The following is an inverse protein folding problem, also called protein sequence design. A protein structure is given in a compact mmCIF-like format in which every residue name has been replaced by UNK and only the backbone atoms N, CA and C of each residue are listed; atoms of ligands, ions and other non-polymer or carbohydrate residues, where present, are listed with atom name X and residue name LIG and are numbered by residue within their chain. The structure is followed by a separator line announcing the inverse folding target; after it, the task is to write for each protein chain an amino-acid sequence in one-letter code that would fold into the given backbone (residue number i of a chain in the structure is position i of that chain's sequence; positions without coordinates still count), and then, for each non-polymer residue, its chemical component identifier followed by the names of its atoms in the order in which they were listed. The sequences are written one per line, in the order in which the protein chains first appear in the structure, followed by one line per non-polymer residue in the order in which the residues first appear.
data_IF_492005391619
#
_entry.id   IF_492005391619
#
_cell.length_a   1.000
_cell.length_b   1.000
_cell.length_c   1.000
_cell.angle_alpha   90.00
_cell.angle_beta   90.00
_cell.angle_gamma   90.00
#
_symmetry.space_group_name_H-M   'P 1'
#
loop_
_entity.id
_entity.type
_entity.pdbx_description
1 polymer ?
#
# COMPACT_ATOMS: atom_id res chain seq x y z
N UNK A 1 -22.93 -2.61 16.70
CA UNK A 1 -21.90 -3.97 16.12
C UNK A 1 -20.55 -3.03 16.68
N UNK A 2 -19.57 -3.54 17.56
CA UNK A 2 -18.21 -3.38 17.78
C UNK A 2 -17.28 -3.62 16.54
N UNK A 3 -17.58 -2.93 15.73
CA UNK A 3 -16.50 -2.96 14.20
C UNK A 3 -15.21 -2.14 13.90
N UNK A 4 -14.54 -3.29 14.76
CA UNK A 4 -13.06 -2.20 14.14
C UNK A 4 -12.09 -2.50 13.22
N UNK A 5 -12.42 -1.00 12.79
CA UNK A 5 -11.37 -1.11 11.79
C UNK A 5 -10.90 -1.59 10.21
N UNK A 6 -12.09 -2.32 10.48
CA UNK A 6 -11.96 -3.85 9.39
C UNK A 6 -13.22 -3.54 8.36
N UNK A 7 -12.74 -3.35 6.95
CA UNK A 7 -14.08 -3.50 6.05
C UNK A 7 -14.83 -4.71 6.10
N UNK A 8 -15.92 -4.62 5.68
CA UNK A 8 -16.79 -5.29 4.96
C UNK A 8 -16.14 -6.62 4.38
N UNK A 9 -15.27 -5.51 2.90
CA UNK A 9 -14.33 -6.46 2.65
C UNK A 9 -13.09 -7.39 2.96
N UNK A 10 -12.66 -6.67 3.83
CA UNK A 10 -11.59 -7.57 4.57
C UNK A 10 -12.23 -8.67 5.21
N UNK A 11 -13.36 -8.32 5.85
CA UNK A 11 -13.52 -9.26 6.91
C UNK A 11 -14.01 -10.77 5.81
N UNK A 12 -14.94 -10.02 4.73
CA UNK A 12 -15.44 -11.19 3.93
C UNK A 12 -14.18 -11.83 3.03
N UNK A 13 -13.02 -10.79 3.18
CA UNK A 13 -11.43 -11.68 2.58
C UNK A 13 -10.79 -12.52 3.41
N UNK A 14 -11.17 -13.21 4.73
CA UNK A 14 -10.58 -13.86 5.63
C UNK A 14 -9.46 -13.33 6.75
N UNK A 15 -9.65 -11.96 6.80
CA UNK A 15 -8.98 -10.83 8.13
C UNK A 15 -10.02 -10.47 8.87
N UNK A 16 -9.34 -11.47 10.22
CA UNK A 16 -10.11 -11.32 11.60
C UNK A 16 -10.18 -10.23 12.51
N UNK A 17 -8.46 -9.53 12.10
CA UNK A 17 -8.25 -8.68 12.99
C UNK A 17 -7.36 -7.83 12.21
N UNK A 18 -7.02 -6.08 13.44
CA UNK A 18 -6.39 -5.01 12.96
C UNK A 18 -4.91 -5.25 12.29
N UNK A 19 -4.34 -6.63 13.33
CA UNK A 19 -3.06 -6.45 13.56
C UNK A 19 -2.57 -7.45 12.73
N UNK A 20 -3.56 -8.45 11.95
CA UNK A 20 -3.53 -9.30 10.84
C UNK A 20 -3.36 -8.29 9.48
N UNK A 21 -3.86 -7.42 9.33
CA UNK A 21 -4.23 -6.40 8.29
C UNK A 21 -3.27 -5.82 8.35
N UNK A 22 -2.40 -5.58 9.69
CA UNK A 22 -1.39 -4.74 9.93
C UNK A 22 0.29 -5.25 9.75
N UNK A 23 -0.02 -6.77 10.09
CA UNK A 23 1.32 -7.36 9.66
C UNK A 23 1.13 -7.51 7.51
N UNK A 24 0.31 -7.84 7.48
CA UNK A 24 0.30 -8.48 5.88
C UNK A 24 0.21 -7.00 4.65
N UNK A 25 0.57 -6.19 5.78
CA UNK A 25 1.02 -4.78 5.72
C UNK A 25 2.45 -4.29 4.98
N UNK A 26 2.81 -4.52 6.72
CA UNK A 26 4.25 -4.82 6.64
C UNK A 26 5.13 -5.33 5.91
N UNK A 27 4.74 -6.63 5.90
CA UNK A 27 5.47 -7.99 5.01
C UNK A 27 5.61 -7.43 3.43
N UNK A 28 4.79 -6.71 2.80
CA UNK A 28 5.14 -5.69 1.76
C UNK A 28 6.20 -4.90 1.39
N UNK A 29 6.62 -4.58 2.66
CA UNK A 29 8.35 -3.43 2.88
C UNK A 29 9.11 -4.50 2.76
N UNK A 30 9.04 -5.68 2.74
CA UNK A 30 10.00 -6.51 2.81
C UNK A 30 11.05 -6.29 4.26
N UNK A 31 12.21 -6.90 4.07
CA UNK A 31 13.51 -7.07 5.03
C UNK A 31 14.61 -6.12 5.58
N UNK A 32 14.45 -4.92 4.48
CA UNK A 32 15.51 -3.63 5.08
C UNK A 32 14.76 -2.72 6.49
N UNK A 33 16.57 -2.36 6.92
CA UNK A 33 16.08 -1.75 8.12
C UNK A 33 15.45 -0.47 7.77
N UNK A 34 13.93 -0.41 8.53
CA UNK A 34 13.27 0.74 8.38
C UNK A 34 14.61 1.85 9.08
N UNK A 35 14.36 3.09 8.28
CA UNK A 35 15.43 4.30 8.20
C UNK A 35 14.49 5.28 8.96
N UNK A 36 13.10 5.51 8.89
CA UNK A 36 12.32 6.24 10.03
C UNK A 36 11.06 6.79 9.36
N UNK A 37 10.46 7.70 9.73
CA UNK A 37 9.05 7.59 8.78
C UNK A 37 9.19 9.04 8.14
N UNK A 38 8.35 9.35 7.19
CA UNK A 38 8.18 10.20 6.35
C UNK A 38 6.64 10.69 6.75
N UNK A 39 6.65 12.42 6.19
CA UNK A 39 5.50 12.81 6.01
C UNK A 39 4.95 13.15 4.49
N UNK A 40 3.99 13.07 4.71
CA UNK A 40 3.25 13.20 2.77
C UNK A 40 4.05 14.53 2.48
N UNK A 41 4.27 14.46 1.16
CA UNK A 41 5.24 15.34 0.29
C UNK A 41 6.89 15.67 0.11
N UNK A 42 7.53 14.67 1.78
CA UNK A 42 8.38 14.92 2.47
C UNK A 42 9.55 13.80 1.34
N UNK A 43 10.39 14.26 0.96
CA UNK A 43 11.34 13.71 0.30
C UNK A 43 12.23 12.47 0.81
N UNK A 44 12.51 11.40 0.90
CA UNK A 44 13.29 10.96 1.83
C UNK A 44 15.02 11.04 1.60
N UNK A 45 15.55 11.68 2.54
CA UNK A 45 17.08 11.88 2.60
C UNK A 45 17.90 11.14 1.54
N UNK A 46 17.96 9.79 1.68
CA UNK A 46 18.83 8.69 1.43
C UNK A 46 17.79 7.44 0.46
N UNK A 47 18.35 6.65 0.32
CA UNK A 47 17.66 5.76 0.03
C UNK A 47 17.64 4.84 1.00
N UNK A 48 16.21 4.11 0.80
CA UNK A 48 16.38 3.29 2.16
C UNK A 48 14.72 3.10 2.27
N UNK A 49 14.26 2.05 3.22
CA UNK A 49 12.76 1.86 3.71
C UNK A 49 12.16 2.54 4.64
N UNK A 50 11.36 3.64 4.23
CA UNK A 50 10.95 4.72 4.66
C UNK A 50 9.43 4.29 4.50
N UNK A 51 8.73 4.21 6.50
CA UNK A 51 7.66 4.48 6.53
C UNK A 51 6.52 6.03 6.16
N UNK A 52 5.44 5.94 6.00
CA UNK A 52 5.01 7.13 4.83
C UNK A 52 3.76 7.46 6.00
N UNK A 53 3.87 8.47 6.86
CA UNK A 53 2.68 8.90 7.56
C UNK A 53 1.79 9.86 6.85
N UNK A 54 0.76 9.28 6.81
CA UNK A 54 -0.60 10.12 5.99
C UNK A 54 -1.60 11.01 7.21
N UNK A 55 -1.35 10.61 8.37
CA UNK A 55 -2.17 10.82 9.37
C UNK A 55 -2.31 12.42 9.60
N UNK A 56 -3.18 13.07 9.56
CA UNK A 56 -3.16 14.48 9.40
C UNK A 56 -2.36 14.65 11.20
N UNK A 57 -1.73 16.08 11.33
CA UNK A 57 -1.12 16.77 12.17
C UNK A 57 -2.01 17.00 13.62
N UNK A 58 -1.60 17.11 14.35
CA UNK A 58 -3.12 17.66 15.64
C UNK A 58 -3.18 19.04 15.60
N UNK A 59 -2.72 19.82 15.02
CA UNK A 59 -2.73 20.99 14.77
C UNK A 59 -3.96 21.57 13.74
N UNK A 60 -4.91 22.17 13.71
CA UNK A 60 -5.66 22.06 12.47
C UNK A 60 -5.65 23.02 10.75
N UNK A 61 -5.38 21.85 10.37
CA UNK A 61 -5.32 21.58 8.49
C UNK A 61 -6.52 21.42 8.49
N UNK A 62 -7.90 22.16 8.27
CA UNK A 62 -9.01 21.53 7.78
C UNK A 62 -9.03 20.49 6.21
N UNK A 63 -7.52 20.14 6.12
CA UNK A 63 -7.69 19.09 4.98
C UNK A 63 -8.67 17.37 5.53
N UNK A 64 -10.27 17.68 5.71
CA UNK A 64 -10.83 17.28 6.20
C UNK A 64 -10.26 15.48 6.39
N UNK A 65 -11.18 15.52 7.47
CA UNK A 65 -10.36 13.81 8.36
C UNK A 65 -10.21 12.63 7.18
N UNK A 66 -8.64 12.49 7.19
CA UNK A 66 -8.07 11.57 5.51
C UNK A 66 -9.33 10.39 5.98
N UNK A 67 -9.58 9.72 4.81
CA UNK A 67 -10.46 8.41 4.75
C UNK A 67 -9.44 7.90 3.63
N UNK A 68 -8.62 7.08 4.61
CA UNK A 68 -7.54 6.18 3.60
C UNK A 68 -8.36 5.26 2.94
N UNK A 69 -7.77 6.08 1.51
CA UNK A 69 -8.31 4.80 0.06
C UNK A 69 -6.81 4.48 -0.19
N UNK A 70 -7.74 3.76 -1.41
CA UNK A 70 -6.14 3.05 -2.29
C UNK A 70 -6.07 4.58 -3.20
N UNK A 71 -6.87 5.65 -3.62
CA UNK A 71 -5.91 6.09 -4.28
C UNK A 71 -5.36 7.70 -3.84
N UNK A 72 -5.70 8.07 -2.32
CA UNK A 72 -4.76 8.52 -1.52
C UNK A 72 -3.33 8.42 -0.99
N UNK A 73 -3.45 7.01 -1.12
CA UNK A 73 -2.11 6.47 -0.54
C UNK A 73 -1.14 6.39 -1.58
N UNK A 74 -1.86 6.34 -2.95
CA UNK A 74 -0.99 5.89 -4.11
C UNK A 74 -0.10 7.63 -4.40
N UNK A 75 -1.28 8.58 -4.11
CA UNK A 75 -0.71 10.01 -4.59
C UNK A 75 0.11 10.58 -3.28
N UNK A 76 -0.17 10.22 -2.31
CA UNK A 76 0.87 10.31 -1.25
C UNK A 76 1.97 9.83 -1.38
N UNK A 77 2.75 9.05 -2.14
CA UNK A 77 3.89 7.98 -2.58
C UNK A 77 4.30 8.77 -3.39
N UNK A 78 4.02 9.07 -4.42
CA UNK A 78 4.32 9.78 -5.50
C UNK A 78 4.31 10.83 -5.29
N UNK A 79 3.62 12.12 -4.25
CA UNK A 79 4.10 12.82 -3.85
C UNK A 79 5.68 13.28 -2.79
N UNK A 80 5.85 12.19 -2.44
CA UNK A 80 7.48 11.55 -1.56
C UNK A 80 8.21 11.41 -2.36
N UNK A 81 8.27 11.61 -4.17
CA UNK A 81 8.92 11.26 -5.07
C UNK A 81 9.03 10.16 -5.24
N UNK A 82 8.05 9.02 -5.67
CA UNK A 82 7.98 8.24 -5.75
C UNK A 82 7.79 7.86 -7.15
N UNK A 83 8.70 7.23 -8.10
CA UNK A 83 8.73 7.30 -9.88
C UNK A 83 7.76 6.32 -9.96
N UNK A 84 7.92 5.12 -9.40
CA UNK A 84 6.86 4.18 -9.62
C UNK A 84 5.91 3.32 -8.15
N UNK A 85 4.88 3.54 -8.47
CA UNK A 85 4.15 2.69 -7.38
C UNK A 85 3.39 1.19 -7.46
N UNK A 86 3.74 0.51 -6.35
CA UNK A 86 2.94 -0.93 -6.74
C UNK A 86 1.81 -1.23 -5.82
N UNK A 87 0.46 -1.51 -6.30
CA UNK A 87 -0.19 -1.38 -5.89
C UNK A 87 -0.84 -3.24 -5.68
N UNK A 88 -0.74 -3.80 -4.68
CA UNK A 88 -1.19 -4.94 -4.59
C UNK A 88 -2.45 -5.71 -3.94
N UNK A 89 -3.05 -5.69 -5.13
CA UNK A 89 -4.24 -5.61 -4.68
C UNK A 89 -5.57 -7.17 -4.98
N UNK A 90 -5.83 -8.10 -3.82
CA UNK A 90 -6.34 -8.92 -4.58
C UNK A 90 -8.05 -9.20 -5.25
N UNK A 91 -8.46 -7.82 -5.09
CA UNK A 91 -10.06 -7.67 -5.71
C UNK A 91 -9.76 -6.50 -7.14
N UNK A 92 -8.93 -6.87 -8.03
CA UNK A 92 -8.41 -6.11 -9.14
C UNK A 92 -9.52 -4.46 -9.04
N UNK A 93 -9.04 -3.49 -8.19
CA UNK A 93 -9.70 -2.36 -8.51
C UNK A 93 -9.27 -1.65 -9.47
N UNK A 94 -10.00 -0.54 -9.99
CA UNK A 94 -10.26 -0.06 -10.77
C UNK A 94 -9.11 1.52 -10.88
N UNK A 95 -8.19 1.54 -9.77
CA UNK A 95 -7.28 2.63 -9.74
C UNK A 95 -6.10 3.13 -10.27
N UNK A 96 -6.14 4.36 -10.70
CA UNK A 96 -4.90 4.22 -11.77
C UNK A 96 -4.43 5.51 -11.20
N UNK A 97 -2.80 5.94 -11.78
CA UNK A 97 -2.26 7.01 -11.85
C UNK A 97 -1.87 7.82 -12.97
N UNK A 98 -2.17 8.71 -13.36
CA UNK A 98 -1.58 9.65 -14.61
C UNK A 98 -0.55 10.50 -14.29
N UNK A 99 0.17 10.24 -12.92
CA UNK A 99 1.72 11.12 -12.61
C UNK A 99 3.05 9.91 -12.33
N UNK A 100 2.38 8.85 -12.31
CA UNK A 100 3.47 7.89 -11.91
C UNK A 100 2.83 6.82 -12.48
N UNK A 101 3.41 6.01 -13.16
CA UNK A 101 3.49 4.29 -13.61
C UNK A 101 2.93 3.70 -12.14
N UNK A 102 1.51 2.92 -12.10
CA UNK A 102 1.20 2.03 -10.95
C UNK A 102 1.19 0.50 -11.97
N UNK A 103 2.08 -0.12 -11.45
CA UNK A 103 2.15 -1.53 -11.27
C UNK A 103 1.06 -2.40 -10.27
N UNK A 104 0.37 -3.26 -11.18
CA UNK A 104 -0.89 -3.79 -9.83
C UNK A 104 -0.21 -5.28 -9.96
N UNK A 105 -0.14 -5.93 -8.78
CA UNK A 105 0.28 -7.20 -8.53
C UNK A 105 -1.39 -7.74 -7.82
N UNK A 106 -1.85 -8.84 -8.26
CA UNK A 106 -3.14 -9.95 -7.44
C UNK A 106 -2.58 -10.86 -6.56
N UNK A 107 -1.73 -10.54 -6.01
CA UNK A 107 -0.92 -11.20 -4.95
C UNK A 107 -1.68 -12.98 -4.56
N UNK A 108 -2.06 -13.72 -5.96
CA UNK A 108 -1.74 -14.84 -6.00
C UNK A 108 -0.99 -15.19 -7.12
N UNK A 109 0.15 -16.46 -6.47
CA UNK A 109 0.92 -16.71 -7.33
C UNK A 109 0.53 -17.61 -8.29
N UNK A 110 -0.30 -18.06 -8.34
CA UNK A 110 -1.09 -18.89 -9.44
C UNK A 110 -1.30 -18.23 -10.98
N UNK A 111 -1.10 -16.78 -11.12
CA UNK A 111 -0.78 -16.30 -12.08
C UNK A 111 0.38 -15.97 -13.06
N UNK A 112 1.14 -16.57 -11.66
CA UNK A 112 3.06 -16.10 -12.69
C UNK A 112 3.30 -17.51 -13.32
N UNK A 113 2.48 -18.72 -13.16
CA UNK A 113 2.39 -19.90 -13.94
C UNK A 113 2.11 -20.44 -15.44
N UNK A 114 1.76 -19.08 -15.61
CA UNK A 114 0.44 -18.69 -17.10
C UNK A 114 1.28 -18.72 -18.58
N UNK A 115 2.61 -18.70 -18.28
CA UNK A 115 3.39 -18.75 -19.57
C UNK A 115 4.55 -19.61 -19.53
N UNK A 116 4.69 -20.64 -19.38
CA UNK A 116 6.01 -21.26 -19.58
C UNK A 116 5.83 -23.45 -20.44
N UNK A 117 5.77 -22.41 -21.12
CA UNK A 117 5.86 -23.44 -22.54
C UNK A 117 7.25 -24.03 -22.03
N UNK A 118 7.31 -25.48 -22.07
CA UNK A 118 8.88 -25.92 -21.41
C UNK A 118 10.19 -25.24 -21.81
N UNK A 119 11.20 -25.95 -21.25
CA UNK A 119 12.80 -26.11 -21.39
C UNK A 119 13.06 -26.97 -19.95
N UNK A 120 12.95 -28.10 -19.90
CA UNK A 120 13.97 -28.71 -18.53
C UNK A 120 15.39 -28.20 -18.84
N UNK A 121 15.86 -28.43 -17.72
CA UNK A 121 17.16 -29.12 -17.20
C UNK A 121 16.64 -29.11 -15.49
#
# INVERSE_FOLDING_TARGET
MRQYSVSPGNFAGGLSTIEEKSMGALIKSGSRPIEGVLKVGVKPPHRGLWLLDSTPDPYWMQFGITNPNDNEGLMDLVACHSHIVFLVTGRRNVVGSAVAPLYKNNGKLSHLQGHGGGYGL
#
